data_IF_615236440273
#
_entry.id   IF_615236440273
#
_cell.length_a   1.000
_cell.length_b   1.000
_cell.length_c   1.000
_cell.angle_alpha   90.00
_cell.angle_beta   90.00
_cell.angle_gamma   90.00
#
_symmetry.space_group_name_H-M   'P 1'
#
loop_
_entity.id
_entity.type
_entity.pdbx_description
1 polymer ?
#
# COMPACT_ATOMS: atom_id res chain seq x y z
N UNK A 1 -8.42 15.63 15.60
CA UNK A 1 -8.24 15.70 13.95
C UNK A 1 -7.20 14.89 13.64
N UNK A 2 -7.64 13.99 13.06
CA UNK A 2 -6.25 13.09 12.59
C UNK A 2 -5.61 12.21 12.97
N UNK A 3 -6.20 11.33 14.32
CA UNK A 3 -5.78 10.34 14.55
C UNK A 3 -5.39 8.94 13.83
N UNK A 4 -6.15 8.70 12.93
CA UNK A 4 -5.45 7.90 11.85
C UNK A 4 -4.18 7.97 11.04
N UNK A 5 -3.90 9.20 10.61
CA UNK A 5 -3.02 9.31 9.61
C UNK A 5 -1.61 9.65 11.01
N UNK A 6 -2.30 9.90 11.99
CA UNK A 6 -1.09 10.17 13.10
C UNK A 6 -0.05 8.56 13.63
N UNK A 7 -1.28 7.61 13.79
CA UNK A 7 -1.27 6.23 14.34
C UNK A 7 -0.53 5.74 12.92
N UNK A 8 -1.34 5.79 12.07
CA UNK A 8 -0.46 5.49 10.66
C UNK A 8 0.70 5.11 10.52
N UNK A 9 1.27 6.86 10.57
CA UNK A 9 2.91 7.17 10.61
C UNK A 9 3.81 7.05 11.30
N UNK A 10 3.05 6.89 13.15
CA UNK A 10 4.35 5.91 13.87
C UNK A 10 4.47 4.57 13.82
N UNK A 11 3.18 3.66 12.95
CA UNK A 11 3.70 2.66 12.91
C UNK A 11 4.26 2.34 11.88
N UNK A 12 3.91 2.88 10.71
CA UNK A 12 5.18 3.06 9.61
C UNK A 12 6.79 3.26 10.04
N UNK A 13 7.23 4.13 10.84
CA UNK A 13 8.12 4.28 11.65
C UNK A 13 9.08 2.91 12.05
N UNK A 14 8.22 2.16 12.61
CA UNK A 14 8.62 1.22 13.35
C UNK A 14 8.67 0.21 12.58
N UNK A 15 7.77 -0.38 11.71
CA UNK A 15 7.49 -1.38 10.78
C UNK A 15 8.44 -2.29 10.27
N UNK A 16 9.36 -1.34 10.20
CA UNK A 16 11.14 -2.15 9.36
C UNK A 16 11.72 -3.08 10.15
N UNK A 17 11.36 -1.99 11.19
CA UNK A 17 12.34 -2.94 12.86
C UNK A 17 11.47 -4.32 13.18
N UNK A 18 10.46 -4.04 13.44
CA UNK A 18 9.85 -5.23 14.13
C UNK A 18 9.36 -6.31 13.37
N UNK A 19 9.36 -6.21 11.52
CA UNK A 19 9.32 -7.02 10.74
C UNK A 19 10.83 -8.03 10.62
N UNK A 20 11.80 -7.27 10.44
CA UNK A 20 13.02 -8.01 10.33
C UNK A 20 13.43 -8.37 11.91
N UNK A 21 13.14 -8.18 12.74
CA UNK A 21 13.17 -8.97 14.42
C UNK A 21 12.36 -10.65 14.19
N UNK A 22 11.09 -10.13 13.82
CA UNK A 22 9.94 -10.91 14.33
C UNK A 22 10.18 -12.01 12.83
N UNK A 23 10.52 -11.53 11.84
CA UNK A 23 10.51 -12.23 10.12
C UNK A 23 11.46 -12.62 9.24
N UNK A 24 12.53 -11.59 10.04
CA UNK A 24 13.74 -11.74 9.15
C UNK A 24 14.16 -11.08 7.66
N UNK A 25 12.81 -10.02 7.57
CA UNK A 25 12.52 -9.88 6.53
C UNK A 25 12.47 -8.28 6.70
N UNK A 26 13.11 -7.42 5.87
CA UNK A 26 13.30 -5.69 5.81
C UNK A 26 12.01 -5.33 4.76
N UNK A 27 11.16 -4.77 4.76
CA UNK A 27 9.84 -4.80 3.67
C UNK A 27 10.59 -3.00 3.97
N UNK A 28 10.61 -2.64 2.34
CA UNK A 28 10.72 -1.60 1.83
C UNK A 28 10.00 -0.79 1.15
N UNK A 29 8.79 -1.11 1.28
CA UNK A 29 7.95 -0.15 1.19
C UNK A 29 6.43 -1.17 1.26
N UNK A 30 4.88 -0.44 2.09
CA UNK A 30 3.66 -0.42 1.95
C UNK A 30 3.34 -0.62 0.92
N UNK A 31 2.01 -1.21 0.65
CA UNK A 31 0.81 -1.31 -0.30
C UNK A 31 -0.12 -1.56 0.32
N UNK A 32 -1.29 -0.42 -0.32
CA UNK A 32 -2.81 -0.41 0.32
C UNK A 32 -3.38 -0.40 -0.44
N UNK A 33 -4.80 -0.89 -1.01
CA UNK A 33 -5.83 -0.86 -1.86
C UNK A 33 -7.08 0.01 -1.51
N UNK A 34 -7.50 1.41 -1.94
CA UNK A 34 -8.48 1.92 -1.43
C UNK A 34 -9.81 1.92 -2.70
N UNK A 35 -10.85 1.33 -2.01
CA UNK A 35 -12.30 0.95 -3.18
C UNK A 35 -12.36 2.70 -3.56
N UNK A 36 -12.15 3.32 -4.54
CA UNK A 36 -12.08 4.72 -4.96
C UNK A 36 -13.40 5.63 -5.09
N UNK A 37 -14.74 4.47 -5.38
CA UNK A 37 -15.62 4.89 -5.04
C UNK A 37 -16.82 4.72 -3.81
N UNK A 38 -15.89 4.51 -2.91
CA UNK A 38 -16.87 4.04 -1.51
C UNK A 38 -15.72 4.85 -0.42
N UNK A 39 -14.51 5.04 -0.69
CA UNK A 39 -13.46 5.92 0.50
C UNK A 39 -12.25 6.86 -0.62
N UNK A 40 -12.18 8.14 -0.01
CA UNK A 40 -11.46 8.60 -1.00
C UNK A 40 -9.84 8.20 -0.16
N UNK A 41 -9.84 7.87 0.85
CA UNK A 41 -7.73 6.98 1.33
C UNK A 41 -7.74 8.54 1.71
N UNK A 42 -8.20 9.19 3.24
CA UNK A 42 -7.94 10.60 3.34
C UNK A 42 -6.63 10.24 4.53
N UNK A 43 -6.59 9.31 5.12
CA UNK A 43 -5.58 9.09 5.93
C UNK A 43 -4.52 8.71 5.24
N UNK A 44 -4.34 7.78 4.23
CA UNK A 44 -3.15 6.78 3.40
C UNK A 44 -2.81 8.80 3.06
N UNK A 45 -3.33 9.41 2.18
CA UNK A 45 -2.92 10.24 1.38
C UNK A 45 -2.30 11.36 2.63
N UNK A 46 -2.84 11.80 3.86
CA UNK A 46 -2.35 12.73 4.46
C UNK A 46 -1.04 11.93 5.80
N UNK A 47 -0.69 10.88 5.39
CA UNK A 47 0.52 10.24 6.27
C UNK A 47 1.78 10.04 4.82
N UNK A 48 1.54 11.18 3.58
CA UNK A 48 2.41 10.65 2.35
C UNK A 48 2.22 9.43 2.10
N UNK A 49 1.35 8.76 1.66
CA UNK A 49 1.14 7.42 0.54
C UNK A 49 0.85 8.44 -0.77
N UNK A 50 1.87 7.43 -1.44
CA UNK A 50 1.64 7.91 -3.48
C UNK A 50 0.81 6.75 -3.75
N UNK A 51 -0.01 7.89 -4.89
CA UNK A 51 -1.13 7.02 -5.68
C UNK A 51 0.05 6.58 -6.73
N UNK A 52 0.17 5.24 -6.65
CA UNK A 52 0.53 4.47 -7.90
C UNK A 52 -0.41 3.60 -9.70
N UNK A 53 -1.60 4.46 -9.35
CA UNK A 53 -2.53 4.62 -9.92
C UNK A 53 -3.67 3.11 -9.81
N UNK A 54 -4.37 2.77 -10.21
CA UNK A 54 -5.92 2.09 -10.46
C UNK A 54 -5.78 0.07 -10.96
N UNK A 55 -6.52 -0.17 -9.78
CA UNK A 55 -6.67 -1.93 -10.63
C UNK A 55 -7.33 -1.91 -11.67
N UNK A 56 -7.33 -2.77 -12.78
CA UNK A 56 -7.81 -2.98 -13.64
C UNK A 56 -9.43 -3.63 -13.25
N UNK A 57 -9.82 -3.23 -11.96
CA UNK A 57 -11.18 -4.13 -11.31
C UNK A 57 -11.18 -5.60 -12.03
N UNK A 58 -9.99 -6.58 -11.77
CA UNK A 58 -10.33 -7.69 -11.87
C UNK A 58 -9.68 -8.63 -10.06
N UNK A 59 -10.41 -9.59 -9.80
CA UNK A 59 -10.29 -9.57 -8.78
C UNK A 59 -9.65 -11.37 -8.88
N UNK A 60 -8.89 -11.78 -8.16
CA UNK A 60 -7.79 -12.97 -8.17
C UNK A 60 -8.75 -14.21 -8.64
N UNK A 61 -9.88 -14.46 -8.41
CA UNK A 61 -11.12 -15.12 -9.14
C UNK A 61 -11.59 -15.54 -10.33
N UNK A 62 -11.20 -14.23 -11.41
CA UNK A 62 -11.50 -13.46 -12.44
C UNK A 62 -11.09 -14.69 -13.57
N UNK A 63 -11.43 -15.89 -13.00
CA UNK A 63 -10.88 -17.01 -14.63
C UNK A 63 -11.42 -16.70 -15.78
N UNK A 64 -12.62 -16.39 -15.85
CA UNK A 64 -13.37 -15.85 -17.17
C UNK A 64 -13.16 -14.60 -17.79
N UNK A 65 -12.82 -13.55 -17.54
CA UNK A 65 -11.83 -12.17 -17.78
C UNK A 65 -13.46 -11.96 -17.51
N UNK A 66 -14.75 -11.69 -17.26
CA UNK A 66 -16.06 -10.90 -17.12
C UNK A 66 -16.36 -10.20 -15.85
N UNK A 67 -15.52 -9.69 -15.73
CA UNK A 67 -15.16 -8.09 -14.48
C UNK A 67 -16.14 -8.80 -13.43
N UNK A 68 -16.82 -9.20 -13.20
CA UNK A 68 -18.23 -9.94 -12.38
C UNK A 68 -18.02 -8.94 -11.15
N UNK A 69 -18.63 -7.70 -10.89
CA UNK A 69 -18.83 -6.92 -9.74
C UNK A 69 -17.66 -6.46 -9.18
N UNK A 70 -16.35 -6.54 -9.99
CA UNK A 70 -14.99 -6.34 -9.19
C UNK A 70 -15.04 -4.86 -9.74
N UNK A 71 -14.72 -3.99 -8.22
CA UNK A 71 -14.37 -2.51 -7.91
C UNK A 71 -13.51 -2.01 -8.52
N UNK A 72 -12.80 -1.55 -9.21
CA UNK A 72 -11.69 -0.57 -8.91
C UNK A 72 -11.10 0.34 -8.00
N UNK A 73 -9.79 -0.05 -7.81
CA UNK A 73 -9.47 0.16 -6.37
C UNK A 73 -8.13 1.04 -6.84
N UNK A 74 -8.04 1.72 -5.87
CA UNK A 74 -6.51 3.31 -5.80
C UNK A 74 -5.18 2.27 -5.55
N UNK A 75 -4.34 1.71 -5.93
CA UNK A 75 -3.07 1.52 -5.07
C UNK A 75 -2.44 2.17 -4.64
N UNK A 76 -2.20 2.74 -3.53
CA UNK A 76 -1.63 3.72 -2.45
C UNK A 76 -0.30 3.35 -2.29
N UNK A 77 1.04 3.87 -2.13
CA UNK A 77 2.56 3.37 -1.60
C UNK A 77 2.68 4.07 -1.28
N UNK A 78 3.92 3.48 0.03
CA UNK A 78 4.59 4.52 0.72
C UNK A 78 6.00 3.54 1.29
N UNK A 79 6.97 4.45 0.57
CA UNK A 79 8.49 3.94 0.87
C UNK A 79 8.68 3.70 1.74
N UNK A 80 9.43 2.90 2.74
CA UNK A 80 9.90 2.79 4.13
C UNK A 80 11.50 3.11 4.31
N UNK A 81 11.99 2.76 3.41
CA UNK A 81 13.19 3.37 2.96
C UNK A 81 13.43 4.33 1.17
N UNK A 82 14.75 4.97 1.88
CA UNK A 82 15.05 5.79 0.53
C UNK A 82 15.79 4.91 -0.39
N UNK A 83 15.43 5.31 -1.91
CA UNK A 83 15.50 4.32 -2.82
C UNK A 83 14.69 2.98 -3.46
N UNK A 84 13.32 2.96 -2.39
CA UNK A 84 13.14 1.80 -2.60
C UNK A 84 12.66 0.89 -3.55
N UNK A 85 11.92 1.92 -4.62
CA UNK A 85 11.64 1.37 -5.92
C UNK A 85 13.07 0.88 -6.42
N UNK A 86 14.49 1.40 -6.83
CA UNK A 86 15.42 1.26 -7.33
C UNK A 86 15.80 -0.71 -6.71
N UNK A 87 16.10 -0.31 -4.94
CA UNK A 87 16.14 -1.75 -4.39
C UNK A 87 15.28 -3.16 -5.35
N UNK A 88 13.87 -2.57 -5.14
CA UNK A 88 13.17 -3.36 -5.82
C UNK A 88 13.49 -4.56 -7.21
N UNK A 89 13.89 -3.03 -7.69
CA UNK A 89 14.15 -3.49 -9.67
C UNK A 89 15.78 -4.58 -9.71
N UNK A 90 16.70 -4.05 -8.47
CA UNK A 90 17.93 -4.46 -8.89
C UNK A 90 18.48 -6.36 -7.48
N UNK A 91 17.02 -6.26 -6.91
CA UNK A 91 16.67 -8.12 -6.42
C UNK A 91 17.50 -7.83 -5.08
N UNK A 92 17.46 -7.16 -4.66
CA UNK A 92 18.19 -7.06 -3.17
C UNK A 92 18.92 -8.10 -2.73
#
# INVERSE_FOLDING_TARGET
RNLASMMLSCVLRQLRSDWQERYGVEPWLVETLVERQRFYGGCYRAANFMVLGETSGRGRMDRGHQRHGARIKIVLVYPLVKDAVRRLRDGG
#
